data_IF_591647027714
#
_entry.id   IF_591647027714
#
_cell.length_a   1.000
_cell.length_b   1.000
_cell.length_c   1.000
_cell.angle_alpha   90.00
_cell.angle_beta   90.00
_cell.angle_gamma   90.00
#
_symmetry.space_group_name_H-M   'P 1'
#
loop_
_entity.id
_entity.type
_entity.pdbx_description
1 polymer ?
#
# COMPACT_ATOMS: atom_id res chain seq x y z
N UNK A 1 -0.69 5.49 -5.33
CA UNK A 1 -1.20 5.21 -6.46
C UNK A 1 -2.57 4.19 -6.35
N UNK A 2 -3.18 4.08 -7.16
CA UNK A 2 -4.79 3.18 -6.57
C UNK A 2 -4.66 2.29 -8.23
N UNK A 3 -4.48 0.65 -8.04
CA UNK A 3 -4.19 0.05 -9.26
C UNK A 3 -5.46 -0.68 -8.77
N UNK A 4 -5.81 -1.42 -10.48
CA UNK A 4 -6.82 -2.53 -10.38
C UNK A 4 -6.66 -3.25 -11.22
N UNK A 5 -7.50 -4.77 -11.10
CA UNK A 5 -7.16 -5.52 -12.15
C UNK A 5 -8.44 -6.44 -12.23
N UNK A 6 -9.36 -6.52 -13.10
CA UNK A 6 -10.39 -7.13 -13.18
C UNK A 6 -11.12 -6.74 -12.11
N UNK A 7 -12.20 -8.09 -11.49
CA UNK A 7 -12.70 -8.05 -10.42
C UNK A 7 -12.60 -7.84 -8.81
N UNK A 8 -11.25 -8.18 -8.86
CA UNK A 8 -10.20 -7.95 -7.84
C UNK A 8 -9.29 -6.74 -8.20
N UNK A 9 -9.52 -6.11 -6.89
CA UNK A 9 -8.96 -4.37 -7.46
C UNK A 9 -7.35 -4.75 -5.99
N UNK A 10 -6.60 -4.16 -7.02
CA UNK A 10 -5.05 -4.58 -6.50
C UNK A 10 -4.97 -3.19 -5.62
N UNK A 11 -4.50 -2.71 -4.70
CA UNK A 11 -4.49 -1.67 -3.80
C UNK A 11 -3.00 -1.47 -3.03
N UNK A 12 -2.00 -0.58 -3.30
CA UNK A 12 -0.68 -0.60 -2.72
C UNK A 12 -0.12 0.31 -2.16
N UNK A 13 -0.92 0.48 -1.37
CA UNK A 13 -0.43 1.69 -0.43
C UNK A 13 0.95 1.52 0.08
N UNK A 14 1.32 3.01 0.09
CA UNK A 14 3.23 2.68 0.58
C UNK A 14 2.90 4.34 1.07
N UNK A 15 4.12 4.55 2.37
CA UNK A 15 4.68 5.33 3.11
C UNK A 15 5.80 5.14 3.89
N UNK A 16 6.36 6.34 4.13
CA UNK A 16 7.98 6.47 5.24
C UNK A 16 7.05 6.27 6.36
N UNK A 17 8.48 5.61 7.40
CA UNK A 17 8.17 4.78 8.43
C UNK A 17 8.51 6.28 9.50
N UNK A 18 7.68 6.83 9.87
CA UNK A 18 7.90 7.40 11.24
C UNK A 18 7.80 7.15 12.65
N UNK A 19 8.10 7.56 13.62
CA UNK A 19 8.11 7.26 15.03
C UNK A 19 6.83 7.64 15.68
N UNK A 20 6.39 7.59 16.63
CA UNK A 20 4.81 7.53 17.09
C UNK A 20 3.72 7.09 15.98
N UNK A 21 3.81 6.84 14.89
CA UNK A 21 2.92 6.18 14.24
C UNK A 21 2.82 4.40 14.14
N UNK A 22 1.99 4.07 13.66
CA UNK A 22 1.80 2.60 13.56
C UNK A 22 1.71 2.73 11.85
N UNK A 23 2.13 1.86 11.09
CA UNK A 23 2.34 2.29 9.77
C UNK A 23 1.22 1.60 9.23
N UNK A 24 0.48 0.80 9.62
CA UNK A 24 -0.79 0.95 9.25
C UNK A 24 -1.85 1.88 9.05
N UNK A 25 -1.73 1.92 10.23
CA UNK A 25 -2.89 3.27 10.51
C UNK A 25 -2.88 4.59 9.48
N UNK A 26 -0.95 5.02 10.19
CA UNK A 26 -0.50 6.20 8.97
C UNK A 26 -1.03 5.75 7.78
N UNK A 27 -1.26 4.40 7.09
CA UNK A 27 -1.77 4.26 5.60
C UNK A 27 -2.91 4.55 5.50
N UNK A 28 -4.15 4.09 5.95
CA UNK A 28 -5.44 4.29 6.25
C UNK A 28 -5.55 5.73 6.25
N UNK A 29 -5.06 6.16 7.35
CA UNK A 29 -5.49 7.87 7.04
C UNK A 29 -4.66 8.40 5.89
N UNK A 30 -3.51 8.47 5.67
CA UNK A 30 -3.27 8.91 4.66
C UNK A 30 -4.06 9.08 3.05
N UNK A 31 -3.73 7.56 2.66
CA UNK A 31 -4.64 6.79 1.77
C UNK A 31 -6.16 7.61 1.53
N UNK A 32 -7.09 7.19 2.48
CA UNK A 32 -8.25 8.32 3.19
C UNK A 32 -7.96 10.02 3.09
N UNK A 33 -7.43 10.50 3.59
CA UNK A 33 -6.89 11.69 2.62
C UNK A 33 -6.67 11.87 1.54
N UNK A 34 -5.85 11.21 0.57
CA UNK A 34 -5.60 11.72 -0.55
C UNK A 34 -6.71 11.01 -1.89
N UNK A 35 -7.04 10.24 -1.55
CA UNK A 35 -8.25 9.10 -2.32
C UNK A 35 -9.42 9.44 -2.27
N UNK A 36 -9.94 9.36 -0.53
CA UNK A 36 -11.30 9.48 -0.26
C UNK A 36 -11.81 7.72 -0.48
N UNK A 37 -10.47 7.18 -0.32
CA UNK A 37 -10.73 5.75 -0.37
C UNK A 37 -10.46 4.77 0.77
N UNK A 38 -11.45 4.08 1.83
CA UNK A 38 -10.98 3.68 3.02
C UNK A 38 -10.55 2.13 2.80
N UNK A 39 -9.27 1.86 2.89
CA UNK A 39 -8.56 0.58 3.34
C UNK A 39 -8.33 -0.32 4.03
N UNK A 40 -7.81 -1.60 4.21
CA UNK A 40 -7.48 -2.36 4.79
C UNK A 40 -6.14 -2.87 4.46
N UNK A 41 -5.05 -2.61 5.30
CA UNK A 41 -4.07 -3.24 4.85
C UNK A 41 -3.78 -4.46 5.38
N UNK A 42 -2.88 -5.75 4.49
CA UNK A 42 -2.94 -7.05 5.04
C UNK A 42 -1.33 -7.48 5.22
N UNK A 43 -1.07 -7.49 3.79
CA UNK A 43 -0.11 -8.41 3.82
C UNK A 43 1.39 -6.93 3.72
N UNK A 44 2.37 -6.72 4.35
CA UNK A 44 3.44 -6.10 3.93
C UNK A 44 4.26 -6.59 2.96
N UNK A 45 4.28 -5.70 1.53
CA UNK A 45 4.49 -6.69 0.43
C UNK A 45 6.47 -6.30 0.40
N UNK A 46 6.65 -5.27 0.74
CA UNK A 46 8.00 -4.67 0.47
C UNK A 46 8.44 -3.76 1.26
N UNK A 47 9.58 -3.73 1.28
CA UNK A 47 10.34 -2.43 2.01
C UNK A 47 11.22 -1.77 1.15
N UNK A 48 11.65 -0.73 1.44
CA UNK A 48 12.89 -0.04 0.27
C UNK A 48 13.56 0.87 1.66
N UNK A 49 15.01 0.41 1.16
CA UNK A 49 16.06 1.15 2.52
C UNK A 49 16.62 2.27 1.84
N UNK A 50 16.87 2.85 2.33
CA UNK A 50 18.09 4.00 1.51
C UNK A 50 18.84 4.80 2.91
N UNK A 51 19.86 5.91 2.90
CA UNK A 51 20.55 6.43 3.61
C UNK A 51 19.31 7.49 4.77
N UNK A 52 18.57 8.02 3.82
CA UNK A 52 17.63 8.87 4.51
C UNK A 52 16.14 8.40 5.23
N UNK A 53 15.30 7.60 4.22
CA UNK A 53 14.73 7.04 4.87
C UNK A 53 14.18 5.45 4.70
N UNK A 54 13.20 4.94 5.49
CA UNK A 54 13.26 3.90 5.31
C UNK A 54 11.28 3.60 4.31
N UNK A 55 10.95 2.98 3.40
CA UNK A 55 9.84 3.34 2.79
C UNK A 55 9.00 1.36 2.95
N UNK A 56 7.62 1.64 2.97
CA UNK A 56 6.67 0.19 3.60
C UNK A 56 6.14 0.40 2.23
N UNK A 57 5.71 -0.95 1.94
CA UNK A 57 4.17 -0.74 1.02
C UNK A 57 3.41 -2.40 1.15
N UNK A 58 2.31 -1.99 1.12
CA UNK A 58 1.22 -3.40 1.98
C UNK A 58 0.11 -3.69 0.47
N UNK A 59 -0.29 -5.09 0.46
CA UNK A 59 -1.41 -4.97 -0.80
C UNK A 59 -2.66 -4.48 0.68
N UNK A 60 -3.72 -4.14 0.02
CA UNK A 60 -4.42 -3.49 1.11
C UNK A 60 -5.83 -4.33 0.13
N UNK A 61 -7.02 -4.70 1.09
CA UNK A 61 -8.36 -4.57 0.64
C UNK A 61 -9.41 -3.20 0.21
N UNK A 62 -10.02 -3.21 -0.75
CA UNK A 62 -10.58 -2.00 -0.36
C UNK A 62 -12.16 -2.29 0.48
N UNK A 63 -11.86 -1.16 0.98
CA UNK A 63 -13.35 -1.31 1.91
C UNK A 63 -14.47 -0.46 1.29
N UNK A 64 -14.65 1.11 1.40
CA UNK A 64 -15.10 1.97 0.79
C UNK A 64 -15.11 3.32 0.08
N UNK A 65 -15.81 3.64 -0.27
CA UNK A 65 -15.22 5.17 -0.79
C UNK A 65 -15.33 5.09 -2.71
N UNK A 66 -15.24 6.22 -2.85
CA UNK A 66 -14.89 6.65 -4.46
C UNK A 66 -13.20 7.04 -4.32
N UNK A 67 -12.80 6.50 -5.68
CA UNK A 67 -11.25 7.32 -5.76
C UNK A 67 -11.51 8.28 -6.46
N UNK A 68 -10.78 10.16 -6.03
CA UNK A 68 -11.05 11.10 -6.41
C UNK A 68 -9.59 11.57 -5.84
N UNK A 69 -9.12 12.40 -6.89
CA UNK A 69 -7.99 13.23 -6.94
C UNK A 69 -8.06 14.38 -5.11
N UNK A 70 -7.24 14.68 -4.48
CA UNK A 70 -7.06 15.30 -2.92
C UNK A 70 -6.98 17.15 -3.46
N UNK A 71 -7.22 17.19 -4.54
CA UNK A 71 -7.06 18.99 -5.19
C UNK A 71 -5.70 19.04 -5.44
N UNK A 72 -4.50 17.93 -4.86
CA UNK A 72 -3.02 18.16 -4.69
C UNK A 72 -2.79 18.33 -6.82
N UNK A 73 -2.26 18.96 -7.57
CA UNK A 73 -2.36 18.65 -9.20
C UNK A 73 -1.50 17.46 -9.13
N UNK A 74 -0.54 16.82 -8.52
CA UNK A 74 -0.37 15.92 -8.85
C UNK A 74 -0.84 14.64 -8.52
N UNK A 75 -2.21 14.74 -7.32
CA UNK A 75 -2.13 13.33 -7.32
C UNK A 75 -3.84 13.34 -7.93
N UNK A 76 -3.64 12.04 -8.55
CA UNK A 76 -4.99 11.59 -9.11
C UNK A 76 -4.96 10.33 -8.80
N UNK A 77 -6.32 9.57 -7.87
CA UNK A 77 -6.75 8.05 -7.66
C UNK A 77 -7.64 8.16 -9.02
N UNK A 78 -6.89 6.82 -9.77
CA UNK A 78 -7.88 6.46 -10.74
C UNK A 78 -7.58 4.47 -10.69
N UNK A 79 -8.18 3.77 -11.18
CA UNK A 79 -8.35 2.64 -11.17
C UNK A 79 -7.87 1.90 -12.54
N UNK A 80 -6.56 1.72 -11.92
CA UNK A 80 -5.30 1.05 -13.66
C UNK A 80 -5.79 -0.24 -13.53
N UNK A 81 -5.42 -0.99 -14.74
CA UNK A 81 -5.65 -2.61 -14.53
C UNK A 81 -4.20 -2.61 -14.58
N UNK A 82 -3.69 -4.22 -13.52
CA UNK A 82 -2.07 -3.88 -13.45
C UNK A 82 -1.29 -4.21 -14.87
N UNK A 83 -1.59 -5.20 -15.91
CA UNK A 83 -0.90 -5.57 -16.67
C UNK A 83 -0.55 -4.23 -17.75
N UNK A 84 -1.65 -2.92 -17.65
CA UNK A 84 -1.66 -1.52 -17.47
C UNK A 84 -0.85 -0.96 -17.05
N UNK A 85 -0.81 -1.17 -15.75
CA UNK A 85 -0.19 -0.07 -14.94
C UNK A 85 1.77 -1.08 -15.79
N UNK A 86 1.96 -1.74 -14.87
CA UNK A 86 3.61 -2.63 -15.72
C UNK A 86 3.99 -2.21 -17.10
N UNK A 87 2.90 -1.93 -17.85
CA UNK A 87 3.31 -1.31 -18.98
C UNK A 87 3.33 -0.02 -19.20
N UNK A 88 3.40 0.97 -18.60
CA UNK A 88 3.27 2.52 -18.90
C UNK A 88 4.57 2.78 -18.22
N UNK A 89 5.03 3.48 -18.66
CA UNK A 89 6.57 4.52 -19.03
C UNK A 89 6.16 5.61 -17.48
N UNK A 90 5.49 6.14 -17.38
CA UNK A 90 5.09 7.14 -16.64
C UNK A 90 4.84 6.05 -14.86
N UNK A 91 5.19 4.86 -14.64
CA UNK A 91 4.91 4.34 -13.63
C UNK A 91 6.37 4.21 -13.11
N UNK A 92 6.97 5.05 -11.91
CA UNK A 92 8.27 4.43 -11.33
C UNK A 92 8.74 2.87 -11.14
N UNK A 93 9.87 2.30 -11.20
CA UNK A 93 10.26 1.30 -11.66
C UNK A 93 10.44 0.35 -10.17
N UNK A 94 10.29 0.94 -9.08
CA UNK A 94 9.62 0.83 -7.99
C UNK A 94 8.45 0.39 -7.92
N UNK A 95 7.56 1.28 -8.11
CA UNK A 95 6.15 0.58 -7.99
C UNK A 95 5.80 -0.41 -8.79
N UNK A 96 6.59 -0.61 -10.39
CA UNK A 96 5.95 -1.97 -10.94
C UNK A 96 6.69 -3.34 -10.17
N UNK A 97 8.04 -3.22 -9.05
CA UNK A 97 8.39 -4.39 -8.89
C UNK A 97 7.43 -4.69 -7.46
N UNK A 98 6.72 -3.18 -7.06
CA UNK A 98 5.64 -3.98 -5.65
C UNK A 98 4.80 -4.40 -6.22
N UNK A 99 4.02 -3.96 -7.59
CA UNK A 99 3.17 -4.72 -8.27
C UNK A 99 3.45 -5.87 -8.30
N UNK A 100 4.43 -6.43 -8.93
CA UNK A 100 4.57 -7.61 -9.33
C UNK A 100 4.29 -8.73 -7.58
N UNK A 101 5.41 -8.31 -6.88
CA UNK A 101 5.21 -8.90 -5.27
C UNK A 101 3.92 -8.84 -5.01
N UNK A 102 3.37 -7.86 -4.93
CA UNK A 102 1.82 -7.91 -4.56
C UNK A 102 0.89 -8.84 -4.91
N UNK A 103 0.88 -8.76 -6.68
CA UNK A 103 0.05 -9.93 -7.84
C UNK A 103 0.59 -11.13 -7.64
N UNK A 104 1.90 -11.34 -7.03
CA UNK A 104 2.25 -12.75 -6.91
C UNK A 104 1.29 -13.83 -5.61
N UNK A 105 1.03 -12.97 -4.81
CA UNK A 105 0.55 -13.63 -3.34
C UNK A 105 1.52 -13.46 -2.56
N UNK A 106 2.57 -12.95 -2.68
CA UNK A 106 3.80 -13.00 -1.39
C UNK A 106 3.68 -11.61 -0.86
N UNK A 107 4.29 -11.70 0.89
CA UNK A 107 4.12 -10.69 1.37
C UNK A 107 4.14 -11.41 3.39
N UNK A 108 4.85 -10.91 3.81
CA UNK A 108 4.42 -11.43 5.28
C UNK A 108 3.36 -10.35 5.85
N UNK A 109 2.40 -11.66 6.57
CA UNK A 109 1.03 -11.50 7.68
C UNK A 109 0.95 -11.06 8.28
N UNK A 110 0.45 -10.31 9.20
CA UNK A 110 0.69 -10.47 10.43
C UNK A 110 0.09 -11.47 11.59
N UNK A 111 1.05 -11.37 12.15
CA UNK A 111 1.25 -12.92 13.26
C UNK A 111 0.82 -12.01 14.73
N UNK A 112 0.14 -12.98 15.32
CA UNK A 112 0.59 -13.08 16.78
C UNK A 112 1.45 -13.41 17.98
N UNK A 113 1.36 -12.77 18.48
CA UNK A 113 3.05 -12.89 19.37
C UNK A 113 2.59 -12.30 20.82
N UNK A 114 3.37 -12.72 21.36
CA UNK A 114 2.82 -12.60 23.36
C UNK A 114 3.89 -11.22 23.34
N UNK A 115 2.99 -10.35 23.47
CA UNK A 115 3.29 -8.60 23.09
C UNK A 115 2.99 -8.00 22.13
N UNK A 116 1.95 -8.36 21.83
CA UNK A 116 1.13 -7.72 20.29
C UNK A 116 -0.04 -7.53 20.97
N UNK A 117 -0.29 -5.96 20.61
CA UNK A 117 -1.16 -4.59 21.02
C UNK A 117 -1.28 -4.15 20.06
N UNK A 118 -2.22 -2.54 20.65
CA UNK A 118 -1.87 -1.14 19.65
C UNK A 118 -1.14 -0.61 19.08
N UNK A 119 0.29 -1.27 20.14
CA UNK A 119 1.17 -0.15 19.74
C UNK A 119 2.61 -1.10 19.15
N UNK A 120 2.05 -2.54 18.64
CA UNK A 120 3.14 -3.20 18.12
C UNK A 120 2.38 -4.42 17.50
N UNK A 121 2.98 -4.63 16.26
CA UNK A 121 2.75 -5.65 15.56
C UNK A 121 3.57 -6.36 14.66
N UNK A 122 3.83 -7.70 14.32
CA UNK A 122 4.54 -8.37 13.88
C UNK A 122 4.42 -9.00 12.45
N UNK A 123 4.82 -8.37 11.34
CA UNK A 123 4.48 -9.00 9.97
C UNK A 123 5.87 -9.96 9.64
N UNK A 124 5.44 -10.98 9.14
CA UNK A 124 6.41 -12.24 9.00
C UNK A 124 6.23 -13.56 7.94
N UNK A 125 6.49 -14.22 7.73
CA UNK A 125 6.81 -15.38 6.54
C UNK A 125 5.84 -16.45 6.67
N UNK A 126 5.43 -16.41 8.16
CA UNK A 126 4.47 -17.74 8.69
C UNK A 126 2.91 -18.42 8.10
#
# INVERSE_FOLDING_TARGET
HTYGAGKGRLIIPGGYLNHGEMPREALIREYLEETGVLIEPRELIGMRFNLKDWYVAFRADYVSGEARSDNDENSEAVWVDVDEALNRDDVPDLTKKLIKCAASGGGFSKISYDGVDQQRELFGAE
#
